data_IF_233649373023
#
_entry.id   IF_233649373023
#
_cell.length_a   1.000
_cell.length_b   1.000
_cell.length_c   1.000
_cell.angle_alpha   90.00
_cell.angle_beta   90.00
_cell.angle_gamma   90.00
#
_symmetry.space_group_name_H-M   'P 1'
#
loop_
_entity.id
_entity.type
_entity.pdbx_description
1 polymer ?
#
# COMPACT_ATOMS: atom_id res chain seq x y z
N UNK A 1 -16.44 -53.75 -31.41
CA UNK A 1 -17.28 -53.06 -30.43
C UNK A 1 -15.99 -53.31 -29.13
N UNK A 2 -14.95 -51.90 -28.54
CA UNK A 2 -15.18 -51.17 -27.29
C UNK A 2 -14.04 -50.10 -27.72
N UNK A 3 -14.65 -49.35 -28.17
CA UNK A 3 -14.30 -47.73 -27.91
C UNK A 3 -14.70 -46.69 -27.03
N UNK A 4 -14.89 -47.36 -25.66
CA UNK A 4 -15.49 -46.47 -24.51
C UNK A 4 -15.08 -46.47 -23.53
N UNK A 5 -13.74 -46.80 -23.60
CA UNK A 5 -12.76 -47.11 -22.25
C UNK A 5 -11.92 -45.40 -22.33
N UNK A 6 -11.71 -44.90 -22.89
CA UNK A 6 -10.29 -43.61 -23.08
C UNK A 6 -11.27 -42.69 -22.77
N UNK A 7 -12.02 -42.52 -22.66
CA UNK A 7 -12.77 -40.93 -22.74
C UNK A 7 -13.43 -40.68 -21.35
N UNK A 8 -13.28 -41.59 -20.32
CA UNK A 8 -13.81 -41.78 -19.05
C UNK A 8 -12.49 -41.20 -18.26
N UNK A 9 -11.37 -41.96 -18.90
CA UNK A 9 -9.99 -41.81 -17.67
C UNK A 9 -9.41 -39.96 -18.21
N UNK A 10 -9.94 -39.54 -19.55
CA UNK A 10 -8.88 -37.78 -19.28
C UNK A 10 -9.35 -37.14 -18.64
N UNK A 11 -10.82 -37.47 -18.40
CA UNK A 11 -11.51 -36.26 -17.81
C UNK A 11 -11.18 -36.38 -16.45
N UNK A 12 -11.16 -37.31 -15.45
CA UNK A 12 -10.86 -37.78 -14.11
C UNK A 12 -9.14 -37.54 -14.06
N UNK A 13 -7.98 -37.82 -15.29
CA UNK A 13 -7.44 -36.89 -15.35
C UNK A 13 -7.09 -35.33 -14.93
N UNK A 14 -8.12 -35.25 -15.33
CA UNK A 14 -8.38 -32.97 -15.55
C UNK A 14 -8.43 -32.57 -14.18
N UNK A 15 -9.47 -33.48 -13.59
CA UNK A 15 -9.95 -33.05 -12.47
C UNK A 15 -9.21 -33.17 -10.92
N UNK A 16 -7.88 -33.89 -11.10
CA UNK A 16 -6.16 -33.63 -10.41
C UNK A 16 -5.59 -33.43 -10.17
N UNK A 17 -5.89 -31.90 -10.58
CA UNK A 17 -4.97 -30.39 -9.45
C UNK A 17 -5.42 -29.57 -9.24
N UNK A 18 -6.96 -29.33 -8.97
CA UNK A 18 -6.99 -28.56 -7.55
C UNK A 18 -6.18 -28.45 -7.08
N UNK A 19 -5.17 -26.91 -6.71
CA UNK A 19 -4.20 -27.19 -5.82
C UNK A 19 -5.00 -27.28 -4.93
N UNK A 20 -4.55 -28.21 -3.58
CA UNK A 20 -4.54 -28.75 -2.49
C UNK A 20 -4.13 -27.51 -1.28
N UNK A 21 -5.09 -26.50 -1.33
CA UNK A 21 -4.82 -25.14 -0.39
C UNK A 21 -4.68 -25.69 1.13
N UNK A 22 -4.55 -26.98 1.72
CA UNK A 22 -4.36 -27.56 2.86
C UNK A 22 -2.66 -27.46 3.08
N UNK A 23 -2.08 -27.10 2.22
CA UNK A 23 -0.86 -27.16 2.26
C UNK A 23 -0.11 -26.12 3.40
N UNK A 24 1.08 -25.78 3.35
CA UNK A 24 2.30 -24.45 3.91
C UNK A 24 1.72 -23.28 2.75
N UNK A 25 1.73 -23.95 1.64
CA UNK A 25 1.80 -22.73 1.23
C UNK A 25 0.11 -22.05 1.19
N UNK A 26 -0.78 -22.31 0.86
CA UNK A 26 -1.97 -22.32 1.40
C UNK A 26 -2.03 -21.54 2.62
N UNK A 27 -2.15 -21.80 3.85
CA UNK A 27 -1.19 -21.21 5.09
C UNK A 27 -0.61 -19.98 4.81
N UNK A 28 0.19 -19.68 4.13
CA UNK A 28 1.36 -18.55 3.99
C UNK A 28 0.43 -17.73 3.11
N UNK A 29 -0.64 -17.67 2.18
CA UNK A 29 -1.42 -16.85 1.23
C UNK A 29 -2.45 -16.58 2.13
N UNK A 30 -3.03 -17.51 2.80
CA UNK A 30 -4.15 -16.77 3.68
C UNK A 30 -3.55 -15.74 4.85
N UNK A 31 -2.44 -16.07 5.41
CA UNK A 31 -1.52 -14.72 6.71
C UNK A 31 -1.14 -13.50 5.46
N UNK A 32 -0.60 -13.66 4.36
CA UNK A 32 -0.23 -12.66 3.54
C UNK A 32 -1.66 -11.69 3.18
N UNK A 33 -2.33 -12.76 2.71
CA UNK A 33 -3.71 -11.80 2.32
C UNK A 33 -4.67 -10.65 3.50
N UNK A 34 -4.00 -12.02 4.51
CA UNK A 34 -5.09 -10.77 6.02
C UNK A 34 -4.14 -9.81 6.11
N UNK A 35 -3.16 -9.92 6.22
CA UNK A 35 -2.09 -9.03 6.64
C UNK A 35 -1.93 -7.44 5.15
N UNK A 36 -2.05 -8.01 4.35
CA UNK A 36 -2.67 -7.34 2.98
C UNK A 36 -3.47 -6.34 2.69
N UNK A 37 -4.46 -6.96 2.80
CA UNK A 37 -6.30 -6.70 3.29
C UNK A 37 -6.28 -5.32 4.75
N UNK A 38 -5.67 -5.82 5.47
CA UNK A 38 -5.24 -4.69 6.73
C UNK A 38 -4.93 -3.81 6.55
N UNK A 39 -3.60 -3.95 5.88
CA UNK A 39 -2.21 -2.63 5.58
C UNK A 39 -3.29 -1.42 4.13
N UNK A 40 -4.53 -2.41 3.49
CA UNK A 40 -4.83 -1.57 2.54
C UNK A 40 -5.48 -0.71 3.17
N UNK A 41 -6.37 -1.38 4.52
CA UNK A 41 -7.22 -0.41 5.54
C UNK A 41 -6.88 0.81 5.73
N UNK A 42 -5.04 0.80 5.73
CA UNK A 42 -3.90 1.48 6.64
C UNK A 42 -4.27 1.17 8.38
N UNK A 43 -4.60 -0.61 8.32
CA UNK A 43 -4.00 -1.28 9.62
C UNK A 43 -2.53 -1.57 9.34
N UNK A 44 -1.04 -1.06 9.25
CA UNK A 44 -0.17 -1.69 9.49
C UNK A 44 0.62 -2.16 10.86
N UNK A 45 -0.57 -2.77 11.54
CA UNK A 45 0.13 -3.46 12.53
C UNK A 45 -0.12 -5.04 12.78
N UNK A 46 -0.43 -5.69 11.62
CA UNK A 46 -1.01 -6.98 10.94
C UNK A 46 0.69 -7.18 10.63
N UNK A 47 1.07 -9.12 11.20
CA UNK A 47 1.86 -9.31 10.74
C UNK A 47 1.36 -10.56 10.52
N UNK A 48 2.41 -11.38 9.50
CA UNK A 48 2.84 -12.97 9.24
C UNK A 48 3.55 -13.18 10.44
N UNK A 49 2.91 -14.23 11.42
CA UNK A 49 3.83 -14.61 12.66
C UNK A 49 3.85 -16.30 12.72
N UNK A 50 3.32 -16.85 11.64
CA UNK A 50 3.68 -18.51 11.56
C UNK A 50 4.84 -18.71 10.90
N UNK A 51 5.91 -19.87 11.57
CA UNK A 51 6.88 -20.79 11.53
C UNK A 51 6.72 -21.49 10.60
N UNK A 52 6.89 -21.13 9.48
CA UNK A 52 7.15 -21.98 8.23
C UNK A 52 8.20 -23.09 7.95
N UNK A 53 8.03 -24.42 7.58
CA UNK A 53 9.23 -25.48 7.08
C UNK A 53 9.87 -24.99 5.91
N UNK A 54 9.53 -24.28 4.85
CA UNK A 54 10.13 -23.54 4.32
C UNK A 54 10.45 -22.85 4.49
N UNK A 55 11.97 -22.39 3.88
CA UNK A 55 12.97 -21.03 4.49
C UNK A 55 12.31 -19.78 3.43
N UNK A 56 12.15 -20.06 2.08
CA UNK A 56 11.50 -19.18 1.34
C UNK A 56 10.15 -18.30 1.75
N UNK A 57 9.41 -19.04 2.42
CA UNK A 57 7.90 -18.37 2.92
C UNK A 57 8.27 -17.76 4.40
N UNK A 58 9.32 -18.04 5.15
CA UNK A 58 9.90 -17.86 6.50
C UNK A 58 10.65 -16.12 6.06
N UNK A 59 11.53 -16.21 4.60
CA UNK A 59 11.99 -15.08 4.27
C UNK A 59 11.14 -14.21 3.57
N UNK A 60 10.10 -14.44 3.24
CA UNK A 60 8.70 -13.66 2.20
C UNK A 60 8.24 -13.10 3.34
N UNK A 61 7.92 -13.73 4.70
CA UNK A 61 7.27 -13.40 5.65
C UNK A 61 7.97 -12.27 6.43
N UNK A 62 9.25 -12.02 6.91
CA UNK A 62 10.11 -11.12 7.15
C UNK A 62 9.88 -10.01 6.62
N UNK A 63 10.44 -10.35 5.24
CA UNK A 63 10.61 -8.73 4.17
C UNK A 63 9.32 -8.28 4.10
N UNK A 64 8.09 -8.91 4.04
CA UNK A 64 7.06 -8.22 3.86
C UNK A 64 6.51 -7.50 6.11
N UNK A 65 7.06 -8.06 6.68
CA UNK A 65 6.67 -7.79 8.01
C UNK A 65 7.55 -6.52 8.55
N UNK A 66 8.67 -6.73 7.67
CA UNK A 66 9.61 -5.27 7.61
C UNK A 66 8.94 -4.09 6.95
N UNK A 67 8.35 -4.19 5.73
CA UNK A 67 7.52 -3.33 5.13
C UNK A 67 6.47 -2.83 5.93
N UNK A 68 5.49 -3.67 6.70
CA UNK A 68 4.54 -3.02 7.39
C UNK A 68 5.10 -2.00 8.35
N UNK A 69 6.42 -2.51 8.85
CA UNK A 69 7.03 -1.79 10.31
C UNK A 69 7.55 -0.29 9.36
N UNK A 70 8.10 -0.63 8.48
CA UNK A 70 8.94 0.78 7.80
C UNK A 70 7.23 1.78 7.40
N UNK A 71 6.39 1.01 7.30
CA UNK A 71 4.78 2.03 6.97
C UNK A 71 4.18 2.48 8.41
N UNK A 72 4.33 1.25 8.92
CA UNK A 72 3.73 2.02 10.44
C UNK A 72 4.55 3.01 11.61
N UNK A 73 6.09 2.82 11.27
CA UNK A 73 6.72 4.13 11.96
C UNK A 73 6.53 5.18 11.11
N UNK A 74 6.46 5.29 9.81
CA UNK A 74 6.65 6.93 9.46
C UNK A 74 5.09 7.34 9.05
N UNK A 75 3.69 6.75 9.38
CA UNK A 75 2.67 7.03 9.25
C UNK A 75 2.55 7.54 10.89
N UNK A 76 2.94 6.43 11.88
CA UNK A 76 2.83 7.53 13.30
C UNK A 76 3.59 8.44 13.42
N UNK A 77 4.63 8.61 12.73
CA UNK A 77 5.80 9.78 12.46
C UNK A 77 5.06 10.83 12.17
N UNK A 78 4.07 10.79 11.14
CA UNK A 78 3.92 12.08 10.10
C UNK A 78 2.59 12.42 11.54
N UNK A 79 1.83 11.42 11.72
CA UNK A 79 0.40 12.04 12.35
C UNK A 79 0.63 12.12 13.75
N UNK A 80 2.18 12.32 14.61
CA UNK A 80 2.29 12.93 15.74
C UNK A 80 2.84 14.39 15.19
N UNK A 81 3.14 14.44 14.47
CA UNK A 81 3.88 16.24 13.79
C UNK A 81 2.35 16.62 13.47
N UNK A 82 1.63 16.20 12.62
CA UNK A 82 0.60 16.65 12.14
C UNK A 82 -0.77 17.10 13.21
N UNK A 83 -0.55 16.10 14.68
CA UNK A 83 -1.10 16.47 15.87
C UNK A 83 -0.71 17.33 16.53
N UNK A 84 0.90 17.81 16.71
CA UNK A 84 1.27 18.45 17.74
C UNK A 84 0.77 19.82 16.76
N UNK A 85 1.08 19.73 15.20
CA UNK A 85 0.50 21.33 14.78
C UNK A 85 -1.14 21.62 14.57
N UNK A 86 -1.54 21.22 15.22
CA UNK A 86 -3.15 21.05 15.06
C UNK A 86 -2.96 21.69 17.12
N UNK A 87 -2.46 20.93 17.47
CA UNK A 87 -2.61 21.92 18.94
C UNK A 87 -1.84 23.13 18.98
N UNK A 88 -0.86 23.59 17.43
CA UNK A 88 -0.38 24.74 17.42
C UNK A 88 1.50 24.88 17.99
N UNK A 89 1.53 23.57 18.58
CA UNK A 89 2.91 23.30 18.89
C UNK A 89 3.83 23.22 17.32
N UNK A 90 4.44 24.64 17.21
CA UNK A 90 5.47 24.99 16.05
C UNK A 90 6.64 23.86 16.55
N UNK A 91 6.99 24.09 17.44
CA UNK A 91 8.42 23.67 18.07
C UNK A 91 8.63 21.86 17.48
N UNK A 92 7.44 21.06 16.78
CA UNK A 92 7.95 19.98 16.76
C UNK A 92 8.87 19.51 15.62
N UNK A 93 9.54 18.15 15.76
CA UNK A 93 10.28 17.88 15.02
C UNK A 93 10.40 17.14 14.16
N UNK A 94 10.48 16.27 13.57
CA UNK A 94 11.20 14.71 12.76
C UNK A 94 12.10 14.54 13.53
N UNK A 95 12.11 13.08 14.16
CA UNK A 95 13.30 12.70 14.96
C UNK A 95 13.76 11.51 14.24
N UNK A 96 13.21 10.79 13.34
CA UNK A 96 13.17 10.05 12.93
C UNK A 96 13.72 9.49 11.21
N UNK A 97 14.92 9.19 11.38
CA UNK A 97 15.10 9.20 9.62
C UNK A 97 14.84 8.32 9.03
N UNK A 98 14.56 8.88 8.04
CA UNK A 98 13.49 7.95 7.15
C UNK A 98 14.46 7.34 6.05
N UNK A 99 14.48 6.69 5.24
CA UNK A 99 15.05 6.41 3.93
C UNK A 99 14.30 6.74 2.89
N UNK A 100 14.98 6.89 1.59
CA UNK A 100 13.82 7.32 0.13
C UNK A 100 12.80 8.31 0.00
N UNK A 101 11.57 7.96 -0.24
CA UNK A 101 10.61 8.34 -0.56
C UNK A 101 9.96 9.63 1.23
N UNK A 102 9.96 8.62 2.37
CA UNK A 102 9.51 8.68 3.26
C UNK A 102 10.57 9.82 3.76
N UNK A 103 12.05 10.33 3.77
CA UNK A 103 13.01 11.25 3.66
C UNK A 103 12.36 12.41 2.83
N UNK A 104 11.82 12.19 1.52
CA UNK A 104 10.81 13.55 1.03
C UNK A 104 10.04 14.28 1.60
N UNK A 105 9.30 13.34 2.32
CA UNK A 105 7.87 13.94 3.01
C UNK A 105 8.36 14.14 4.56
N UNK A 106 9.55 13.58 4.77
CA UNK A 106 9.75 14.71 6.28
C UNK A 106 10.58 15.83 6.20
N UNK A 107 11.10 16.00 5.07
CA UNK A 107 11.79 17.54 4.49
C UNK A 107 11.07 18.68 4.31
N UNK A 108 9.38 17.97 3.77
CA UNK A 108 8.68 18.65 3.04
C UNK A 108 7.75 19.27 4.34
N UNK A 109 7.53 18.55 5.67
CA UNK A 109 7.22 19.16 6.48
C UNK A 109 7.86 19.72 7.28
N UNK A 110 8.92 19.85 7.56
CA UNK A 110 10.22 20.67 7.90
C UNK A 110 9.85 21.73 7.38
N UNK A 111 9.69 22.07 5.98
CA UNK A 111 9.71 23.07 5.42
C UNK A 111 8.40 24.13 5.54
N UNK A 112 7.28 23.43 5.76
CA UNK A 112 6.23 23.77 5.48
C UNK A 112 5.71 24.56 7.55
N UNK A 113 6.63 23.82 8.44
CA UNK A 113 6.65 24.12 9.46
C UNK A 113 7.62 25.48 9.39
N UNK A 114 8.93 25.44 9.37
CA UNK A 114 9.71 26.95 9.01
C UNK A 114 9.27 27.99 8.31
N UNK A 115 8.38 27.55 7.18
CA UNK A 115 7.38 28.95 6.54
C UNK A 115 6.71 29.29 7.66
N UNK A 116 5.46 28.23 8.52
CA UNK A 116 4.44 28.67 9.34
C UNK A 116 5.22 29.61 10.21
N UNK A 117 6.68 28.94 10.64
CA UNK A 117 7.07 30.03 12.11
C UNK A 117 7.55 31.20 11.35
N UNK A 118 7.87 31.47 10.57
CA UNK A 118 8.44 32.86 9.62
C UNK A 118 7.45 33.95 9.54
N UNK A 119 6.23 33.09 8.60
CA UNK A 119 4.80 33.94 8.42
C UNK A 119 4.59 34.51 9.79
N UNK A 120 4.44 33.47 10.85
CA UNK A 120 3.53 33.44 12.05
C UNK A 120 4.50 34.88 12.65
N UNK A 121 5.72 34.49 12.70
CA UNK A 121 6.65 35.35 13.25
C UNK A 121 6.81 36.92 12.82
N UNK A 122 7.03 37.15 11.01
CA UNK A 122 6.70 38.00 10.28
C UNK A 122 4.63 38.86 10.59
N UNK A 123 4.08 38.33 11.01
CA UNK A 123 2.54 38.43 11.13
C UNK A 123 2.27 38.20 12.50
N UNK A 124 2.84 38.93 13.26
CA UNK A 124 1.94 38.76 14.82
C UNK A 124 0.80 38.48 14.93
N UNK A 125 0.09 37.67 15.83
CA UNK A 125 -0.93 37.43 16.97
C UNK A 125 -2.91 37.46 16.65
N UNK A 126 -2.77 37.13 15.95
CA UNK A 126 -4.59 36.59 15.44
C UNK A 126 -4.68 35.38 14.83
N UNK A 127 -4.37 34.78 14.11
CA UNK A 127 -4.56 33.76 13.16
C UNK A 127 -4.05 32.17 13.34
N UNK A 128 -4.00 31.53 14.60
CA UNK A 128 -3.73 30.47 15.09
C UNK A 128 -4.95 29.44 14.88
N UNK A 129 -6.02 29.85 15.54
CA UNK A 129 -7.62 28.92 15.65
C UNK A 129 -7.52 28.42 14.14
N UNK A 130 -7.67 29.27 13.35
CA UNK A 130 -8.26 29.26 11.95
C UNK A 130 -7.35 28.49 10.83
N UNK A 131 -5.89 28.58 10.73
CA UNK A 131 -5.12 27.69 10.39
C UNK A 131 -4.88 26.08 10.80
N UNK A 132 -5.11 26.14 11.91
CA UNK A 132 -4.86 25.02 13.08
C UNK A 132 -6.53 23.57 12.29
N UNK A 133 -7.69 25.29 12.36
CA UNK A 133 -8.73 24.59 12.26
C UNK A 133 -9.00 24.16 10.89
N UNK A 134 -8.39 24.82 9.69
CA UNK A 134 -8.23 24.15 7.78
C UNK A 134 -7.67 23.33 8.07
N UNK A 135 -6.18 23.12 8.50
CA UNK A 135 -5.81 22.03 8.33
C UNK A 135 -6.09 20.84 9.37
N UNK A 136 -6.94 20.87 10.40
CA UNK A 136 -8.11 19.73 11.07
C UNK A 136 -9.23 19.56 10.15
N UNK A 137 -9.65 20.38 9.28
CA UNK A 137 -10.37 20.02 8.44
C UNK A 137 -10.11 19.12 7.20
N UNK A 138 -8.82 19.25 6.80
CA UNK A 138 -7.61 18.70 5.41
C UNK A 138 -7.87 17.95 6.01
N UNK A 139 -7.30 17.05 7.37
CA UNK A 139 -6.92 16.26 7.92
C UNK A 139 -8.06 15.12 8.13
N UNK A 140 -9.30 15.98 8.49
CA UNK A 140 -10.36 15.20 8.55
C UNK A 140 -11.09 14.63 7.25
N UNK A 141 -10.75 15.12 5.86
CA UNK A 141 -11.51 14.96 4.69
C UNK A 141 -9.89 13.74 3.84
N UNK A 142 -9.23 13.76 4.01
CA UNK A 142 -7.91 12.91 3.71
C UNK A 142 -8.74 11.06 4.49
N UNK A 143 -9.32 11.46 5.81
CA UNK A 143 -9.92 10.04 6.91
C UNK A 143 -11.27 10.02 6.23
N UNK A 144 -12.10 10.99 5.96
CA UNK A 144 -13.47 10.99 5.46
C UNK A 144 -13.11 10.34 3.73
N UNK A 145 -11.95 10.51 3.19
CA UNK A 145 -12.05 9.77 1.55
C UNK A 145 -11.86 8.13 1.82
N UNK A 146 -12.38 7.25 2.81
CA UNK A 146 -12.11 6.04 2.84
C UNK A 146 -12.47 5.62 1.57
N UNK A 147 -13.03 6.69 0.82
CA UNK A 147 -13.46 5.57 -0.40
C UNK A 147 -12.33 6.24 -1.43
N UNK A 148 -11.38 4.86 -1.03
CA UNK A 148 -9.89 4.71 -1.67
C UNK A 148 -9.63 4.92 -2.87
N UNK A 149 -8.12 5.66 -3.33
CA UNK A 149 -7.85 6.00 -4.72
C UNK A 149 -8.69 4.82 -5.45
N UNK A 150 -8.99 5.52 -6.70
CA UNK A 150 -9.74 4.78 -7.93
C UNK A 150 -8.80 4.31 -8.12
N UNK A 151 -7.91 2.80 -7.86
CA UNK A 151 -7.33 2.23 -7.83
C UNK A 151 -8.26 1.05 -9.39
N UNK A 152 -8.39 1.24 -10.18
CA UNK A 152 -9.29 0.42 -11.60
C UNK A 152 -8.80 -0.73 -10.99
N UNK A 153 -8.55 -1.80 -10.36
CA UNK A 153 -8.42 -2.83 -10.40
C UNK A 153 -9.10 -3.71 -11.52
N UNK A 154 -8.46 -3.95 -12.85
CA UNK A 154 -9.35 -4.93 -13.69
C UNK A 154 -10.09 -5.80 -13.57
N UNK A 155 -11.25 -5.11 -13.60
CA UNK A 155 -12.25 -6.00 -13.81
C UNK A 155 -12.45 -7.07 -14.88
N UNK A 156 -12.68 -8.10 -14.62
CA UNK A 156 -12.67 -9.34 -15.67
C UNK A 156 -13.40 -8.49 -17.23
N UNK A 157 -14.54 -7.48 -16.82
CA UNK A 157 -14.45 -7.18 -18.15
C UNK A 157 -13.57 -5.71 -18.59
N UNK A 158 -12.53 -5.63 -18.13
CA UNK A 158 -11.65 -4.88 -18.78
C UNK A 158 -10.93 -5.11 -19.89
N UNK A 159 -11.58 -5.03 -21.09
CA UNK A 159 -10.27 -4.93 -22.27
C UNK A 159 -9.42 -4.75 -22.03
N UNK A 160 -8.37 -5.36 -22.37
CA UNK A 160 -6.65 -5.09 -22.19
C UNK A 160 -6.68 -3.67 -22.99
N UNK A 161 -6.10 -2.85 -22.66
CA UNK A 161 -5.84 -1.54 -23.07
C UNK A 161 -4.63 -2.34 -24.32
N UNK A 162 -4.48 -2.49 -25.55
CA UNK A 162 -2.93 -2.67 -25.98
C UNK A 162 -2.00 -1.73 -26.03
N UNK A 163 -0.98 -2.27 -25.38
CA UNK A 163 0.32 -1.16 -25.19
C UNK A 163 0.42 -0.76 -26.41
N UNK A 164 0.64 0.64 -26.39
CA UNK A 164 1.19 1.43 -27.55
C UNK A 164 2.52 1.17 -28.34
N UNK A 165 3.33 0.08 -27.25
CA UNK A 165 4.68 -0.74 -27.79
C UNK A 165 4.05 -1.88 -28.70
N UNK A 166 2.87 -2.45 -28.09
CA UNK A 166 2.72 -3.59 -29.69
C UNK A 166 2.12 -2.84 -30.85
N UNK A 167 1.07 -1.91 -30.69
CA UNK A 167 1.00 -1.20 -31.70
C UNK A 167 1.80 -0.51 -32.86
N UNK A 168 2.95 -0.19 -32.41
CA UNK A 168 3.91 0.62 -32.80
C UNK A 168 4.83 -0.83 -34.06
N UNK A 169 4.57 -1.65 -32.95
CA UNK A 169 5.48 -3.48 -33.82
C UNK A 169 4.85 -3.73 -34.96
N UNK A 170 3.40 -4.14 -34.71
CA UNK A 170 2.42 -4.33 -35.84
C UNK A 170 2.37 -3.17 -36.69
N UNK A 171 2.25 -1.85 -37.08
CA UNK A 171 2.38 -1.11 -38.15
C UNK A 171 4.17 -1.10 -39.04
N UNK A 172 5.08 -1.39 -38.15
CA UNK A 172 6.25 -2.04 -38.72
C UNK A 172 6.27 -2.93 -39.31
N UNK A 173 5.77 -4.03 -39.23
CA UNK A 173 5.76 -5.31 -39.65
C UNK A 173 4.54 -5.59 -41.24
N UNK A 174 3.57 -4.31 -40.99
CA UNK A 174 2.63 -4.61 -42.08
C UNK A 174 3.43 -3.56 -43.56
N UNK A 175 4.65 -2.71 -42.82
CA UNK A 175 4.93 -1.99 -43.74
C UNK A 175 6.34 -2.45 -44.88
N UNK A 176 6.62 -4.34 -44.70
CA UNK A 176 7.43 -4.87 -45.43
C UNK A 176 6.94 -6.65 -45.85
#
# INVERSE_FOLDING_TARGET
MNDQDTSGNMLELLEAEEPRADGEAGRFRLELVAAASAAAQGDFSGRIRQNFQDPEFNRSAETFNELLTVLQESYSEISRVVSALADGDLAVRIEKRSCGRFEQIHRNFDLTLATLRKVLGESGSVRFAEVASNFARMTAEFTTQGSGPDIKIATEESKPLASPARALWDRLFRAF
#
